data_IF_801447222259
#
_entry.id   IF_801447222259
#
_cell.length_a   1.000
_cell.length_b   1.000
_cell.length_c   1.000
_cell.angle_alpha   90.00
_cell.angle_beta   90.00
_cell.angle_gamma   90.00
#
_symmetry.space_group_name_H-M   'P 1'
#
loop_
_entity.id
_entity.type
_entity.pdbx_description
1 polymer ?
#
# COMPACT_ATOMS: atom_id res chain seq x y z
N UNK A 1 -33.75 19.97 20.15
CA UNK A 1 -32.88 18.61 20.44
C UNK A 1 -32.27 18.86 19.32
N UNK A 2 -30.62 19.11 19.62
CA UNK A 2 -30.10 19.01 18.41
C UNK A 2 -29.86 17.42 17.66
N UNK A 3 -30.16 18.15 16.27
CA UNK A 3 -29.54 16.56 15.64
C UNK A 3 -27.72 16.25 16.12
N UNK A 4 -27.97 15.36 16.16
CA UNK A 4 -26.56 14.31 16.35
C UNK A 4 -25.73 14.41 14.49
N UNK A 5 -25.51 15.07 13.89
CA UNK A 5 -24.90 15.02 13.04
C UNK A 5 -23.98 14.00 12.84
N UNK A 6 -24.28 12.84 12.16
CA UNK A 6 -23.23 11.88 12.12
C UNK A 6 -23.01 11.53 10.90
N UNK A 7 -21.58 12.49 11.05
CA UNK A 7 -20.86 12.54 10.00
C UNK A 7 -20.89 11.45 8.47
N UNK A 8 -21.25 11.36 7.67
CA UNK A 8 -21.50 10.45 6.89
C UNK A 8 -20.39 9.63 6.50
N UNK A 9 -20.76 8.47 7.50
CA UNK A 9 -19.75 7.27 7.43
C UNK A 9 -19.78 6.40 6.32
N UNK A 10 -18.69 6.43 6.01
CA UNK A 10 -19.16 5.31 4.11
C UNK A 10 -19.65 4.08 4.67
N UNK A 11 -20.35 3.71 3.33
CA UNK A 11 -21.29 2.49 3.91
C UNK A 11 -20.25 1.51 3.20
N UNK A 12 -19.35 1.20 2.52
CA UNK A 12 -18.47 0.24 2.05
C UNK A 12 -16.79 1.22 3.25
N UNK A 13 -16.41 0.06 3.69
CA UNK A 13 -14.98 -0.02 4.02
C UNK A 13 -13.93 0.59 3.08
N UNK A 14 -13.15 1.31 3.51
CA UNK A 14 -11.34 1.60 2.89
C UNK A 14 -10.85 0.49 3.45
N UNK A 15 -9.53 -0.27 3.16
CA UNK A 15 -8.50 -1.36 3.73
C UNK A 15 -7.40 -0.54 3.80
N UNK A 16 -6.14 -0.74 4.25
CA UNK A 16 -4.98 -0.36 4.31
C UNK A 16 -4.24 -2.20 4.37
N UNK A 17 -3.73 -2.57 3.49
CA UNK A 17 -2.94 -3.93 3.43
C UNK A 17 -1.36 -2.64 3.69
N UNK A 18 -0.81 -2.96 5.03
CA UNK A 18 0.58 -2.44 4.73
C UNK A 18 1.73 -3.79 5.30
N UNK A 19 2.94 -3.36 5.09
CA UNK A 19 4.47 -4.14 5.75
C UNK A 19 5.20 -3.98 4.92
N UNK A 20 6.65 -5.27 5.25
CA UNK A 20 7.64 -4.72 4.22
C UNK A 20 7.55 -5.64 3.26
N UNK A 21 7.87 -5.09 1.94
CA UNK A 21 7.78 -6.09 0.98
C UNK A 21 8.17 -7.65 0.98
N UNK A 22 7.38 -8.41 0.00
CA UNK A 22 7.25 -9.60 0.29
C UNK A 22 6.94 -10.31 1.37
N UNK A 23 6.10 -9.35 1.98
CA UNK A 23 5.40 -10.40 3.46
C UNK A 23 4.07 -11.53 2.79
N UNK A 24 3.55 -10.40 1.71
CA UNK A 24 2.24 -11.28 0.72
C UNK A 24 1.28 -10.01 0.56
N UNK A 25 1.15 -8.96 0.71
CA UNK A 25 0.68 -7.83 0.72
C UNK A 25 -0.62 -8.35 -0.22
N UNK A 26 0.33 -8.33 -1.89
CA UNK A 26 -0.85 -8.17 -3.16
C UNK A 26 -1.34 -9.11 -2.99
N UNK A 27 -0.75 -10.82 -2.67
CA UNK A 27 -1.21 -12.06 -2.74
C UNK A 27 -2.78 -11.49 -1.91
N UNK A 28 -2.54 -11.47 -0.95
CA UNK A 28 -3.89 -11.40 0.12
C UNK A 28 -4.91 -10.22 0.13
N UNK A 29 -4.07 -8.75 -0.88
CA UNK A 29 -5.55 -7.74 -1.24
C UNK A 29 -5.62 -8.65 -2.24
N UNK A 30 -5.31 -9.14 -3.45
CA UNK A 30 -6.05 -9.74 -4.46
C UNK A 30 -7.04 -10.65 -4.22
N UNK A 31 -6.40 -11.90 -3.20
CA UNK A 31 -7.37 -11.99 -3.06
C UNK A 31 -8.59 -12.47 -2.03
N UNK A 32 -8.52 -11.43 -1.17
CA UNK A 32 -9.47 -10.47 -0.44
C UNK A 32 -10.67 -9.72 -1.60
N UNK A 33 -9.76 -9.25 -2.22
CA UNK A 33 -10.90 -8.38 -3.53
C UNK A 33 -12.05 -9.69 -4.30
N UNK A 34 -11.18 -10.84 -4.68
CA UNK A 34 -11.92 -12.33 -5.11
C UNK A 34 -12.98 -12.47 -4.36
N UNK A 35 -12.90 -12.52 -2.76
CA UNK A 35 -13.79 -13.08 -1.85
C UNK A 35 -14.66 -11.98 -1.86
N UNK A 36 -14.32 -11.00 -1.86
CA UNK A 36 -15.74 -9.45 -1.82
C UNK A 36 -15.53 -8.87 -3.02
N UNK A 37 -16.31 -7.37 -3.37
CA UNK A 37 -16.71 -6.78 -4.17
C UNK A 37 -16.23 -5.55 -4.05
N UNK A 38 -14.63 -5.65 -2.81
CA UNK A 38 -14.04 -4.30 -2.90
C UNK A 38 -13.36 -4.25 -4.12
N UNK A 39 -12.65 -2.92 -4.58
CA UNK A 39 -11.70 -2.61 -5.40
C UNK A 39 -10.53 -3.26 -5.17
N UNK A 40 -9.97 -3.40 -5.39
CA UNK A 40 -8.07 -3.77 -5.21
C UNK A 40 -7.59 -2.41 -6.17
N UNK A 41 -6.48 -2.20 -5.04
CA UNK A 41 -5.72 -1.06 -5.33
C UNK A 41 -3.89 -0.79 -5.39
N UNK A 42 -3.25 -1.57 -5.86
CA UNK A 42 -1.69 -1.51 -6.18
C UNK A 42 -1.10 -0.11 -6.07
N UNK A 43 -0.83 0.46 -5.02
CA UNK A 43 -0.06 1.52 -5.00
C UNK A 43 0.87 2.25 -5.96
N UNK A 44 2.07 0.97 -5.88
CA UNK A 44 3.49 0.41 -6.58
C UNK A 44 2.92 0.66 -8.57
N UNK A 45 1.83 -0.30 -8.62
CA UNK A 45 1.07 -0.07 -10.24
C UNK A 45 0.64 1.36 -11.04
N UNK A 46 -0.05 1.67 -9.48
CA UNK A 46 -0.67 3.52 -10.13
C UNK A 46 0.42 3.91 -10.35
N UNK A 47 0.95 4.29 -9.46
CA UNK A 47 2.16 5.46 -9.65
C UNK A 47 3.10 5.09 -11.14
N UNK A 48 3.30 3.80 -11.47
CA UNK A 48 4.05 3.64 -12.63
C UNK A 48 2.80 3.70 -13.79
N UNK A 49 1.90 3.37 -13.58
CA UNK A 49 0.46 3.82 -15.19
C UNK A 49 0.15 5.19 -15.06
N UNK A 50 0.20 6.23 -13.64
CA UNK A 50 -0.10 7.38 -14.39
C UNK A 50 0.70 8.06 -14.20
N UNK A 51 2.36 7.77 -13.93
CA UNK A 51 3.16 8.72 -13.53
C UNK A 51 3.51 9.20 -12.41
N UNK A 52 3.02 9.04 -11.17
CA UNK A 52 2.64 9.58 -10.49
C UNK A 52 4.00 9.40 -9.05
N UNK A 53 5.41 10.43 -10.41
CA UNK A 53 6.60 10.29 -9.35
C UNK A 53 7.73 11.38 -10.19
N UNK A 54 8.46 11.82 -8.96
CA UNK A 54 9.37 12.96 -9.10
C UNK A 54 10.85 12.66 -10.29
N UNK A 55 11.05 11.23 -10.18
CA UNK A 55 11.94 10.53 -11.55
C UNK A 55 11.87 9.39 -11.07
N UNK A 56 13.62 8.96 -11.07
CA UNK A 56 13.86 7.33 -10.73
C UNK A 56 15.21 7.62 -10.00
N UNK A 57 15.02 6.60 -9.26
CA UNK A 57 16.35 6.79 -7.99
C UNK A 57 16.99 5.71 -8.48
N UNK A 58 17.90 5.91 -9.05
CA UNK A 58 19.49 4.44 -9.66
C UNK A 58 19.93 4.32 -8.76
N UNK A 59 20.15 4.44 -7.53
CA UNK A 59 20.58 3.68 -6.22
C UNK A 59 20.36 2.81 -6.07
N UNK A 60 18.71 2.78 -6.27
CA UNK A 60 17.72 1.83 -5.73
C UNK A 60 16.56 1.25 -6.45
N UNK A 61 17.08 1.50 -7.83
CA UNK A 61 16.47 1.18 -9.09
C UNK A 61 15.17 1.13 -8.43
N UNK A 62 13.97 2.25 -8.49
CA UNK A 62 13.20 2.46 -8.27
C UNK A 62 12.77 4.16 -8.39
N UNK A 63 11.04 4.03 -8.83
CA UNK A 63 10.61 5.47 -8.85
C UNK A 63 10.71 6.24 -7.50
N UNK A 64 10.68 7.36 -7.36
CA UNK A 64 10.46 8.16 -6.82
C UNK A 64 8.98 8.98 -6.52
N UNK A 65 8.39 8.06 -5.52
CA UNK A 65 7.12 8.61 -5.59
C UNK A 65 6.69 10.14 -5.30
N UNK A 66 5.31 10.71 -5.90
CA UNK A 66 5.18 11.60 -5.49
C UNK A 66 3.69 11.60 -4.82
N UNK A 67 4.19 11.83 -3.57
CA UNK A 67 2.83 11.36 -2.57
C UNK A 67 2.04 12.76 -2.92
N UNK A 68 1.71 13.56 -3.24
CA UNK A 68 1.25 14.67 -3.33
C UNK A 68 -0.19 13.96 -4.75
N UNK A 69 0.54 13.71 -5.85
CA UNK A 69 -0.06 13.26 -6.61
C UNK A 69 -0.70 12.11 -6.45
N UNK A 70 0.00 11.20 -6.09
CA UNK A 70 -0.71 10.04 -5.24
C UNK A 70 -2.07 10.09 -4.47
N UNK A 71 -2.10 11.26 -3.64
CA UNK A 71 -3.28 11.60 -2.48
C UNK A 71 -4.25 12.04 -3.17
N UNK A 72 -3.58 12.99 -4.81
CA UNK A 72 -5.02 13.82 -5.49
C UNK A 72 -5.68 12.57 -6.02
N UNK A 73 -4.83 11.46 -6.85
CA UNK A 73 -5.78 10.78 -7.70
C UNK A 73 -6.64 10.06 -6.96
N UNK A 74 -6.08 9.66 -5.52
CA UNK A 74 -7.16 9.05 -4.95
C UNK A 74 -8.02 9.03 -4.03
N UNK A 75 -8.11 10.82 -3.73
CA UNK A 75 -9.20 11.44 -3.03
C UNK A 75 -10.10 11.17 -3.30
N UNK A 76 -11.01 10.97 -4.58
CA UNK A 76 -12.59 10.88 -4.69
C UNK A 76 -12.95 9.45 -4.62
N UNK A 77 -11.82 8.67 -5.28
CA UNK A 77 -12.30 7.09 -4.73
C UNK A 77 -12.04 6.57 -3.69
N UNK A 78 -11.46 7.13 -2.68
CA UNK A 78 -11.02 7.35 -0.94
C UNK A 78 -12.67 7.25 -0.64
N UNK A 79 -12.92 8.57 -1.01
CA UNK A 79 -14.26 9.77 -0.21
C UNK A 79 -15.22 8.67 -0.49
N UNK A 80 -15.64 7.74 -1.39
CA UNK A 80 -16.72 6.96 -2.50
C UNK A 80 -16.68 5.07 -1.25
N UNK A 81 -15.18 4.77 -0.95
CA UNK A 81 -15.32 4.21 -0.01
C UNK A 81 -15.59 2.54 -0.95
N UNK A 82 -14.59 1.16 0.01
CA UNK A 82 -15.06 0.03 -0.98
C UNK A 82 -14.20 -0.12 -1.76
N UNK A 83 -12.49 -0.21 -0.95
CA UNK A 83 -10.89 0.12 -1.49
C UNK A 83 -10.44 -0.85 -0.44
N UNK A 84 -9.32 -1.70 -1.33
CA UNK A 84 -8.22 -2.44 -0.81
C UNK A 84 -7.56 -1.92 -1.44
N UNK A 85 -6.20 -1.07 -0.36
CA UNK A 85 -5.55 -0.41 -0.97
C UNK A 85 -4.08 -1.21 -0.49
N UNK A 86 -2.97 -1.79 -0.97
CA UNK A 86 -1.64 -2.25 -1.20
C UNK A 86 -0.49 -0.94 -0.84
N UNK A 87 0.38 -1.03 -0.23
CA UNK A 87 1.46 -0.49 0.07
C UNK A 87 2.22 -0.58 0.69
N UNK A 88 3.79 -0.43 0.42
CA UNK A 88 4.90 -0.98 1.95
C UNK A 88 4.58 0.23 3.06
N UNK A 89 4.73 2.08 2.57
CA UNK A 89 4.72 2.10 3.39
C UNK A 89 3.25 3.22 3.67
N UNK A 90 2.85 4.15 4.32
CA UNK A 90 1.30 4.15 5.32
C UNK A 90 0.99 6.03 5.55
N UNK A 91 2.66 6.69 5.74
CA UNK A 91 2.66 7.58 6.26
C UNK A 91 2.03 8.70 5.73
N UNK A 92 1.73 8.67 4.52
CA UNK A 92 1.49 9.96 3.63
C UNK A 92 0.02 10.04 3.60
N UNK A 93 -0.65 8.64 3.60
CA UNK A 93 -2.13 8.87 3.65
C UNK A 93 -3.41 9.43 4.48
N UNK A 94 -4.12 10.28 4.37
CA UNK A 94 -4.92 10.74 5.26
C UNK A 94 -5.69 10.21 6.22
N UNK A 95 -5.12 9.60 7.63
CA UNK A 95 -5.80 8.91 8.86
C UNK A 95 -7.10 8.58 8.16
N UNK A 96 -8.23 9.46 7.93
CA UNK A 96 -9.23 9.22 7.18
C UNK A 96 -9.90 8.13 6.55
N UNK A 97 -8.69 8.45 5.51
CA UNK A 97 -9.06 7.21 4.25
C UNK A 97 -9.45 5.87 4.92
N UNK A 98 -9.02 5.11 5.89
CA UNK A 98 -9.02 3.76 6.55
C UNK A 98 -10.02 3.39 7.32
N UNK A 99 -10.76 2.58 7.28
CA UNK A 99 -11.63 1.97 8.34
C UNK A 99 -11.17 1.13 9.09
N UNK A 100 -9.80 0.34 8.29
CA UNK A 100 -8.74 -0.62 9.15
C UNK A 100 -7.68 -0.54 8.28
N UNK A 101 -6.68 -0.69 9.25
CA UNK A 101 -5.11 -0.93 8.61
C UNK A 101 -4.50 -2.47 9.08
N UNK A 102 -4.53 -3.91 8.23
CA UNK A 102 -3.54 -4.70 8.31
C UNK A 102 -2.04 -4.54 8.08
N UNK A 103 -1.06 -4.68 8.90
CA UNK A 103 0.39 -4.80 8.80
C UNK A 103 0.78 -6.46 9.00
N UNK A 104 1.50 -6.68 7.42
CA UNK A 104 1.59 -8.44 7.39
C UNK A 104 2.63 -8.55 7.49
N UNK A 105 3.13 -9.14 8.20
CA UNK A 105 4.89 -9.44 8.80
C UNK A 105 4.72 -10.81 8.62
N UNK A 106 5.95 -11.34 8.64
CA UNK A 106 6.76 -12.70 8.06
C UNK A 106 8.06 -13.08 8.41
N UNK A 107 8.50 -14.06 9.17
CA UNK A 107 9.36 -14.31 9.82
C UNK A 107 10.56 -14.54 9.13
N UNK A 108 11.85 -13.44 9.47
CA UNK A 108 12.68 -13.19 8.99
C UNK A 108 13.38 -14.18 8.14
N UNK A 109 13.39 -15.29 8.48
CA UNK A 109 14.10 -16.49 7.72
C UNK A 109 13.49 -16.95 6.11
N UNK A 110 11.89 -16.64 6.49
CA UNK A 110 11.20 -17.07 5.69
C UNK A 110 11.23 -15.46 4.30
N UNK A 111 11.12 -14.39 5.01
CA UNK A 111 11.19 -13.01 4.16
C UNK A 111 12.52 -13.26 3.39
N UNK A 112 13.73 -13.53 3.85
CA UNK A 112 14.67 -13.75 3.63
C UNK A 112 14.77 -14.54 2.68
N UNK A 113 14.07 -16.05 3.16
CA UNK A 113 14.69 -16.55 1.23
C UNK A 113 12.94 -16.76 -0.03
N UNK A 114 12.18 -15.85 0.82
CA UNK A 114 11.39 -15.12 -0.25
C UNK A 114 12.02 -14.16 -1.35
N UNK A 115 12.43 -13.14 -0.51
CA UNK A 115 13.32 -11.85 -1.27
C UNK A 115 14.43 -12.31 -2.04
N UNK A 116 15.07 -13.42 -1.88
CA UNK A 116 16.54 -13.96 -2.36
C UNK A 116 16.23 -14.37 -3.35
N UNK A 117 14.98 -15.08 -3.54
CA UNK A 117 14.61 -15.90 -5.06
C UNK A 117 13.71 -15.00 -6.19
N UNK A 118 12.92 -13.52 -5.69
CA UNK A 118 12.94 -12.60 -6.90
C UNK A 118 14.20 -11.53 -7.11
N UNK A 119 14.90 -11.84 -6.51
CA UNK A 119 16.16 -10.56 -6.51
C UNK A 119 17.31 -11.58 -7.35
N UNK A 120 17.95 -10.66 -8.31
CA UNK A 120 18.97 -10.95 -9.41
C UNK A 120 20.39 -10.89 -8.08
N UNK A 121 20.14 -9.46 -6.88
CA UNK A 121 21.56 -9.58 -6.77
C UNK A 121 21.00 -9.13 -5.28
N UNK A 122 22.08 -9.15 -4.64
CA UNK A 122 22.52 -8.60 -3.31
C UNK A 122 22.15 -7.58 -2.67
N UNK A 123 22.35 -6.89 -3.46
CA UNK A 123 22.13 -5.13 -3.50
C UNK A 123 20.33 -4.98 -3.35
N UNK A 124 19.75 -5.46 -3.96
CA UNK A 124 17.86 -5.13 -4.15
C UNK A 124 17.84 -5.55 -2.72
N UNK A 125 18.49 -6.94 -2.19
CA UNK A 125 17.84 -7.56 -0.82
C UNK A 125 18.10 -7.18 0.01
N UNK A 126 19.28 -6.23 0.21
CA UNK A 126 19.69 -4.87 1.62
C UNK A 126 18.76 -3.91 1.76
N UNK A 127 18.44 -3.64 0.39
CA UNK A 127 17.47 -2.56 0.50
C UNK A 127 16.02 -2.75 0.85
N UNK A 128 15.33 -3.94 0.35
CA UNK A 128 14.28 -4.35 1.00
C UNK A 128 14.15 -5.27 1.98
N UNK A 129 15.66 -4.84 2.75
CA UNK A 129 15.57 -5.35 4.56
C UNK A 129 15.72 -4.16 5.12
N UNK A 130 16.38 -2.92 4.82
CA UNK A 130 16.18 -1.38 5.30
C UNK A 130 15.28 -0.75 5.91
N UNK A 131 14.43 -1.17 4.78
CA UNK A 131 12.67 -1.03 5.51
C UNK A 131 11.87 -2.43 6.32
N UNK A 132 12.58 -3.34 6.74
CA UNK A 132 12.13 -3.74 8.04
C UNK A 132 12.09 -3.06 9.37
N UNK A 133 13.24 -2.29 9.16
CA UNK A 133 13.58 -1.59 10.72
C UNK A 133 12.94 -0.05 10.59
N UNK A 134 12.40 0.21 9.48
CA UNK A 134 11.84 1.24 9.73
C UNK A 134 10.21 2.00 10.00
N UNK A 135 9.34 0.46 10.36
CA UNK A 135 8.26 0.51 10.66
C UNK A 135 8.49 0.00 12.13
#
# INVERSE_FOLDING_TARGET
MAGVNNGARRQRPNLLITGTPGTGKSTMASALAEASDLRYICIGDLVKEKNLHDGWDNEFNCHIINEDLVCDELEDVMQEGGNIVDYHGCEFFPERWFDRVVVLQTENSVLYDRLTRRSASISSLSIMFSLVVLL
#
